data_IF_037000997797
#
_entry.id   IF_037000997797
#
_cell.length_a   1.000
_cell.length_b   1.000
_cell.length_c   1.000
_cell.angle_alpha   90.00
_cell.angle_beta   90.00
_cell.angle_gamma   90.00
#
_symmetry.space_group_name_H-M   'P 1'
#
loop_
_entity.id
_entity.type
_entity.pdbx_description
1 polymer ?
#
# COMPACT_ATOMS: atom_id res chain seq x y z
N UNK A 1 -5.76 3.09 -31.70
CA UNK A 1 -4.78 2.98 -30.40
C UNK A 1 -3.41 4.26 -30.47
N UNK A 2 -3.66 5.05 -29.60
CA UNK A 2 -2.93 6.05 -30.06
C UNK A 2 -1.49 5.56 -29.09
N UNK A 3 -0.50 5.30 -29.34
CA UNK A 3 1.08 5.01 -29.11
C UNK A 3 1.30 5.91 -27.84
N UNK A 4 1.11 5.76 -26.37
CA UNK A 4 1.48 6.38 -25.73
C UNK A 4 2.70 6.70 -25.39
N UNK A 5 3.19 7.97 -25.53
CA UNK A 5 4.67 8.36 -26.18
C UNK A 5 5.38 7.99 -24.60
N UNK A 6 6.85 7.49 -24.52
CA UNK A 6 7.66 7.84 -23.14
C UNK A 6 8.18 8.91 -23.14
N UNK A 7 8.51 9.04 -21.54
CA UNK A 7 9.06 10.52 -21.59
C UNK A 7 10.27 11.18 -22.33
N UNK A 8 11.26 10.09 -22.68
CA UNK A 8 12.48 10.49 -23.35
C UNK A 8 12.14 10.55 -24.61
N UNK A 9 11.15 10.29 -24.84
CA UNK A 9 10.48 10.14 -26.07
C UNK A 9 10.11 11.65 -26.61
N UNK A 10 8.96 12.16 -25.42
CA UNK A 10 8.88 13.37 -25.66
C UNK A 10 9.53 14.51 -25.71
N UNK A 11 10.39 13.61 -24.23
CA UNK A 11 11.90 15.06 -24.58
C UNK A 11 12.70 15.23 -25.59
N UNK A 12 12.84 13.98 -26.29
CA UNK A 12 13.83 14.01 -27.66
C UNK A 12 12.92 15.14 -28.77
N UNK A 13 11.70 14.50 -28.86
CA UNK A 13 10.92 14.96 -30.19
C UNK A 13 10.31 16.93 -29.57
N UNK A 14 10.42 17.43 -28.85
CA UNK A 14 10.33 18.31 -28.01
C UNK A 14 11.98 19.51 -28.37
N UNK A 15 13.00 18.68 -27.85
CA UNK A 15 14.20 18.75 -28.81
C UNK A 15 14.43 19.24 -30.13
N UNK A 16 14.05 18.28 -30.64
CA UNK A 16 14.28 18.35 -32.28
C UNK A 16 13.25 19.28 -32.66
N UNK A 17 12.01 19.48 -32.10
CA UNK A 17 11.48 20.87 -32.65
C UNK A 17 11.81 22.09 -32.41
N UNK A 18 12.14 22.35 -31.67
CA UNK A 18 13.02 23.36 -30.91
C UNK A 18 14.26 23.74 -31.63
N UNK A 19 14.98 22.85 -32.19
CA UNK A 19 16.39 23.29 -33.04
C UNK A 19 15.65 23.59 -34.71
N UNK A 20 14.21 22.74 -34.72
CA UNK A 20 13.64 22.87 -36.05
C UNK A 20 13.51 24.64 -35.54
N UNK A 21 12.70 24.86 -34.93
CA UNK A 21 12.14 26.25 -34.88
C UNK A 21 13.37 27.17 -35.01
N UNK A 22 14.52 26.93 -34.09
CA UNK A 22 15.39 27.87 -34.00
C UNK A 22 16.51 27.66 -35.71
N UNK A 23 16.59 26.64 -36.44
CA UNK A 23 17.16 26.71 -37.10
C UNK A 23 16.21 27.16 -38.29
N UNK A 24 14.73 27.31 -38.43
CA UNK A 24 13.95 28.18 -39.63
C UNK A 24 13.81 29.47 -39.00
N UNK A 25 14.32 29.90 -37.72
CA UNK A 25 14.46 31.53 -36.96
C UNK A 25 15.52 31.92 -37.36
N UNK A 26 16.89 30.99 -37.61
CA UNK A 26 18.26 31.76 -38.23
C UNK A 26 17.89 31.89 -40.05
N UNK A 27 16.85 30.40 -40.41
CA UNK A 27 17.00 30.78 -42.37
C UNK A 27 16.45 32.15 -42.64
N UNK A 28 15.47 32.65 -41.63
CA UNK A 28 14.94 33.72 -42.11
C UNK A 28 15.51 34.71 -41.66
N UNK A 29 16.51 35.40 -40.71
CA UNK A 29 16.91 36.71 -40.01
C UNK A 29 18.48 36.32 -40.41
N UNK A 30 18.98 35.55 -41.26
CA UNK A 30 20.22 35.79 -42.37
C UNK A 30 20.22 35.43 -43.52
N UNK A 31 19.13 34.81 -44.33
CA UNK A 31 19.61 35.07 -45.41
C UNK A 31 18.58 36.12 -46.24
N UNK A 32 19.43 36.62 -47.29
CA UNK A 32 18.86 37.85 -48.23
C UNK A 32 18.29 37.44 -49.38
N UNK A 33 16.97 37.40 -48.77
CA UNK A 33 15.52 36.82 -49.64
C UNK A 33 15.29 37.32 -50.54
N UNK A 34 15.90 38.72 -51.03
CA UNK A 34 16.03 39.61 -52.33
C UNK A 34 16.75 38.97 -53.39
N UNK A 35 17.67 38.21 -53.45
CA UNK A 35 18.60 37.80 -54.06
C UNK A 35 18.46 36.93 -54.95
N UNK A 36 17.03 35.98 -54.36
CA UNK A 36 16.49 34.51 -55.09
C UNK A 36 16.16 34.63 -56.05
N UNK A 37 16.50 33.62 -57.03
CA UNK A 37 15.81 33.52 -58.08
C UNK A 37 14.27 32.84 -58.15
N UNK A 38 13.27 32.98 -58.95
CA UNK A 38 12.09 32.63 -58.73
C UNK A 38 11.29 30.89 -58.86
N UNK A 39 12.47 30.28 -59.05
CA UNK A 39 12.87 28.79 -59.22
C UNK A 39 13.00 28.43 -57.65
N UNK A 40 14.24 29.28 -57.20
CA UNK A 40 15.11 28.96 -55.57
C UNK A 40 13.91 29.60 -54.97
N UNK A 41 12.92 30.34 -55.15
CA UNK A 41 11.93 30.98 -54.11
C UNK A 41 11.11 29.93 -53.68
N UNK A 42 10.58 29.49 -54.76
CA UNK A 42 9.44 28.45 -54.64
C UNK A 42 9.96 27.36 -53.97
N UNK A 43 10.92 26.84 -54.54
CA UNK A 43 12.09 25.80 -53.59
C UNK A 43 12.16 25.53 -51.69
N UNK A 44 12.39 27.28 -51.86
CA UNK A 44 12.45 27.58 -50.20
C UNK A 44 10.97 27.66 -49.79
N UNK A 45 9.86 28.26 -50.28
CA UNK A 45 8.87 28.52 -49.49
C UNK A 45 8.13 26.96 -49.70
N UNK A 46 8.42 25.83 -50.26
CA UNK A 46 7.74 24.44 -49.95
C UNK A 46 8.20 23.81 -48.77
N UNK A 47 9.41 24.41 -49.12
CA UNK A 47 10.82 23.48 -47.58
C UNK A 47 9.78 24.25 -46.71
N UNK A 48 9.63 25.70 -46.28
CA UNK A 48 9.49 26.31 -45.05
C UNK A 48 7.96 25.99 -44.96
N UNK A 49 6.79 25.64 -45.61
CA UNK A 49 5.77 25.18 -45.83
C UNK A 49 5.54 23.91 -45.06
N UNK A 50 6.67 22.98 -45.53
CA UNK A 50 6.76 21.56 -44.93
C UNK A 50 7.04 21.59 -43.63
N UNK A 51 7.86 22.53 -43.26
CA UNK A 51 9.05 22.59 -41.74
C UNK A 51 8.25 22.97 -41.24
N UNK A 52 7.28 24.12 -41.15
CA UNK A 52 6.66 24.57 -40.55
C UNK A 52 5.17 23.84 -40.26
N UNK A 53 4.70 23.11 -41.30
CA UNK A 53 3.36 22.10 -41.26
C UNK A 53 4.10 21.40 -40.07
N UNK A 54 5.13 20.64 -40.36
CA UNK A 54 5.93 19.48 -39.00
C UNK A 54 6.11 20.01 -37.92
N UNK A 55 5.92 20.94 -37.59
CA UNK A 55 6.45 22.21 -36.30
C UNK A 55 4.61 22.01 -35.68
N UNK A 56 3.78 21.99 -36.49
CA UNK A 56 2.25 22.53 -36.31
C UNK A 56 2.12 20.90 -36.06
N UNK A 57 2.30 20.33 -36.93
CA UNK A 57 1.64 18.60 -36.21
C UNK A 57 2.37 18.38 -34.82
N UNK A 58 3.76 18.25 -34.90
CA UNK A 58 4.07 18.22 -33.65
C UNK A 58 3.79 18.66 -32.03
N UNK A 59 3.48 19.87 -32.24
CA UNK A 59 2.30 20.60 -31.30
C UNK A 59 1.80 20.40 -31.19
N UNK A 60 0.71 19.92 -31.89
CA UNK A 60 -0.28 19.66 -31.51
C UNK A 60 -0.60 18.19 -31.05
N UNK A 61 0.05 17.39 -31.21
CA UNK A 61 0.60 15.79 -30.68
C UNK A 61 1.32 16.00 -29.03
N UNK A 62 1.67 17.05 -29.03
CA UNK A 62 2.51 17.75 -27.47
C UNK A 62 1.63 18.03 -26.50
N UNK A 63 0.90 19.08 -27.54
CA UNK A 63 -0.69 19.54 -26.54
C UNK A 63 -1.83 19.04 -26.05
N UNK A 64 -1.49 17.93 -26.28
CA UNK A 64 -2.57 16.93 -25.82
C UNK A 64 -2.59 16.64 -24.27
N UNK A 65 -3.95 17.34 -23.35
CA UNK A 65 -3.84 17.52 -22.18
C UNK A 65 -3.97 16.58 -21.16
N UNK A 66 -4.54 15.42 -21.78
CA UNK A 66 -3.95 13.59 -21.23
C UNK A 66 -2.55 13.17 -21.07
N UNK A 67 -2.15 13.25 -22.28
CA UNK A 67 -0.52 13.43 -22.61
C UNK A 67 0.09 14.47 -21.54
N UNK A 68 -0.01 15.26 -21.31
CA UNK A 68 0.78 16.19 -20.25
C UNK A 68 0.19 15.71 -18.71
N UNK A 69 -0.71 15.40 -18.63
CA UNK A 69 -1.14 14.67 -17.14
C UNK A 69 -0.28 13.56 -16.94
N UNK A 70 -0.42 12.70 -17.68
CA UNK A 70 0.48 11.43 -17.50
C UNK A 70 2.37 11.43 -17.51
N UNK A 71 2.78 12.66 -18.22
CA UNK A 71 4.08 12.81 -18.25
C UNK A 71 4.56 13.65 -16.80
N UNK A 72 3.51 14.44 -16.37
CA UNK A 72 3.50 15.11 -14.85
C UNK A 72 3.73 14.01 -14.39
N UNK A 73 2.76 13.02 -13.97
CA UNK A 73 2.51 11.98 -13.20
C UNK A 73 4.16 11.28 -13.12
N UNK A 74 4.29 10.58 -14.50
CA UNK A 74 5.51 10.59 -14.90
C UNK A 74 6.53 10.66 -14.22
N UNK A 75 6.80 11.94 -14.42
CA UNK A 75 8.06 12.56 -13.63
C UNK A 75 7.85 12.68 -12.10
N UNK A 76 6.76 13.04 -11.79
CA UNK A 76 6.57 13.21 -10.32
C UNK A 76 6.71 11.75 -9.47
N UNK A 77 6.64 10.64 -10.34
CA UNK A 77 7.02 9.23 -9.48
C UNK A 77 8.17 9.31 -9.85
N UNK A 78 9.43 9.64 -10.55
CA UNK A 78 10.99 9.59 -10.75
C UNK A 78 10.99 10.12 -9.60
N UNK A 79 10.76 11.78 -9.50
CA UNK A 79 11.35 12.55 -8.39
C UNK A 79 10.95 11.91 -7.13
N UNK A 80 9.69 11.43 -6.63
CA UNK A 80 9.77 10.54 -5.17
C UNK A 80 10.43 9.42 -4.81
N UNK A 81 10.58 8.49 -6.42
CA UNK A 81 11.57 7.41 -6.34
C UNK A 81 13.32 7.84 -6.42
N UNK A 82 13.90 8.57 -7.00
CA UNK A 82 14.63 9.52 -6.40
C UNK A 82 15.00 9.69 -4.98
N UNK A 83 13.99 10.61 -4.35
CA UNK A 83 14.08 10.99 -3.03
C UNK A 83 14.07 9.75 -2.06
N UNK A 84 13.27 8.80 -2.06
CA UNK A 84 13.08 7.43 -1.67
C UNK A 84 14.68 6.22 -1.77
N UNK A 85 14.92 6.78 -2.60
CA UNK A 85 16.07 6.22 -3.04
C UNK A 85 17.22 6.88 -2.01
N UNK A 86 17.51 7.55 -1.70
CA UNK A 86 18.55 8.98 -1.09
C UNK A 86 18.17 8.84 0.38
N UNK A 87 16.80 8.71 0.34
CA UNK A 87 16.33 8.37 2.02
C UNK A 87 16.38 6.94 2.44
N UNK A 88 16.78 6.24 1.64
CA UNK A 88 16.63 4.45 1.99
C UNK A 88 18.52 4.35 2.72
N UNK A 89 19.19 4.79 0.85
CA UNK A 89 20.57 4.82 1.41
C UNK A 89 20.97 5.34 2.76
N UNK A 90 20.63 6.61 3.15
CA UNK A 90 20.61 7.61 4.42
C UNK A 90 20.44 6.78 5.60
N UNK A 91 19.20 5.73 5.37
CA UNK A 91 18.62 5.05 6.67
C UNK A 91 20.01 4.08 6.75
N UNK A 92 20.46 3.15 5.68
CA UNK A 92 21.37 1.95 5.41
C UNK A 92 22.73 2.28 6.23
N UNK A 93 22.71 3.98 5.78
CA UNK A 93 24.33 4.40 6.51
C UNK A 93 24.24 4.02 8.08
N UNK A 94 22.95 4.97 8.29
CA UNK A 94 23.20 4.97 9.51
C UNK A 94 23.00 3.86 10.57
N UNK A 95 22.17 2.76 10.11
CA UNK A 95 22.13 1.74 10.47
C UNK A 95 23.08 0.52 10.52
N UNK A 96 24.27 0.81 9.99
CA UNK A 96 25.48 0.42 9.78
C UNK A 96 26.45 0.90 10.85
N UNK A 97 26.24 2.18 11.15
CA UNK A 97 27.08 2.97 11.62
C UNK A 97 26.31 2.72 13.22
N UNK A 98 25.26 2.45 13.61
CA UNK A 98 24.82 1.82 14.60
C UNK A 98 25.34 1.05 15.11
N UNK A 99 25.29 -0.42 13.97
CA UNK A 99 25.27 -1.76 14.69
C UNK A 99 26.96 -2.00 14.36
N UNK A 100 27.87 -0.83 13.91
CA UNK A 100 29.36 -0.60 14.07
C UNK A 100 29.94 -0.19 15.68
N UNK A 101 28.77 0.86 16.39
CA UNK A 101 29.00 1.09 17.49
C UNK A 101 28.62 0.30 18.24
N UNK A 102 27.60 -0.87 18.07
CA UNK A 102 27.51 -1.62 19.16
C UNK A 102 28.50 -3.01 18.94
N UNK A 103 28.83 -3.13 18.28
CA UNK A 103 30.07 -4.62 17.64
C UNK A 103 31.09 -3.73 18.46
N UNK A 104 31.44 -2.62 18.34
CA UNK A 104 32.73 -2.10 18.83
C UNK A 104 32.30 -1.85 20.47
N UNK A 105 31.16 -1.92 20.96
CA UNK A 105 30.97 -1.91 22.68
C UNK A 105 31.05 -3.07 22.81
N UNK A 106 30.58 -4.09 22.44
CA UNK A 106 30.21 -5.32 22.60
C UNK A 106 31.94 -5.95 22.33
N UNK A 107 32.65 -5.44 21.81
CA UNK A 107 34.26 -5.93 21.49
C UNK A 107 34.97 -5.44 22.99
N UNK A 108 34.80 -4.08 23.14
CA UNK A 108 35.09 -3.60 24.30
C UNK A 108 34.88 -4.16 25.59
N UNK A 109 33.22 -4.50 26.09
CA UNK A 109 33.00 -4.94 27.31
C UNK A 109 33.13 -6.51 27.14
N UNK A 110 33.20 -7.27 26.24
CA UNK A 110 33.99 -8.70 26.09
C UNK A 110 35.58 -8.70 26.54
N UNK A 111 36.15 -7.55 25.89
CA UNK A 111 37.79 -7.31 26.21
C UNK A 111 38.06 -7.29 27.67
N UNK A 112 37.01 -6.33 28.45
CA UNK A 112 37.07 -5.89 29.60
C UNK A 112 37.04 -6.78 30.66
N UNK A 113 35.99 -7.50 29.90
CA UNK A 113 35.37 -8.98 30.92
C UNK A 113 36.52 -9.78 30.74
N UNK A 114 36.85 -10.63 29.90
CA UNK A 114 38.23 -10.92 29.36
C UNK A 114 39.30 -10.65 30.50
N UNK A 115 39.53 -9.25 30.72
CA UNK A 115 41.03 -8.80 31.32
C UNK A 115 40.68 -9.03 32.49
N UNK A 116 38.91 -8.72 33.29
CA UNK A 116 38.45 -8.31 34.28
C UNK A 116 38.05 -10.02 34.75
N UNK A 117 38.75 -11.70 34.51
CA UNK A 117 38.00 -12.40 34.63
C UNK A 117 39.22 -12.87 35.72
N UNK A 118 38.44 -13.26 36.94
CA UNK A 118 39.30 -13.96 37.86
C UNK A 118 40.13 -15.42 37.34
N UNK A 119 41.08 -15.10 37.68
CA UNK A 119 42.11 -16.97 37.48
C UNK A 119 41.58 -17.29 38.75
N UNK A 120 40.46 -18.06 38.49
CA UNK A 120 40.12 -19.30 39.37
C UNK A 120 39.38 -18.89 41.27
N UNK A 121 38.70 -19.62 41.28
CA UNK A 121 37.35 -19.35 42.57
C UNK A 121 36.79 -18.12 42.95
N UNK A 122 35.08 -18.95 42.71
CA UNK A 122 34.13 -18.57 43.30
C UNK A 122 32.65 -18.95 42.35
N UNK A 123 32.52 -20.53 42.52
CA UNK A 123 31.41 -20.55 42.60
C UNK A 123 29.91 -20.25 43.52
N UNK A 124 30.00 -19.48 44.27
CA UNK A 124 29.30 -19.31 45.78
C UNK A 124 28.90 -17.81 45.41
N UNK A 125 29.76 -16.75 45.27
CA UNK A 125 29.09 -15.57 44.88
C UNK A 125 28.91 -14.84 44.04
N UNK A 126 28.97 -15.77 42.65
CA UNK A 126 28.35 -15.57 41.00
C UNK A 126 26.81 -16.06 41.25
N UNK A 127 26.39 -16.79 42.13
CA UNK A 127 24.80 -17.00 42.05
C UNK A 127 24.05 -15.77 43.26
N UNK A 128 24.38 -15.29 44.13
CA UNK A 128 24.26 -13.92 44.56
C UNK A 128 24.19 -12.57 43.89
N UNK A 129 25.43 -12.60 42.97
CA UNK A 129 25.82 -11.50 41.72
C UNK A 129 24.53 -11.82 40.60
N UNK A 130 24.18 -12.48 39.83
CA UNK A 130 23.63 -12.72 38.88
C UNK A 130 22.08 -12.52 39.79
N UNK A 131 21.26 -13.32 40.79
CA UNK A 131 20.13 -12.67 41.48
C UNK A 131 19.79 -11.62 41.68
N UNK A 132 21.13 -10.68 42.05
CA UNK A 132 20.84 -9.05 42.12
C UNK A 132 20.82 -8.69 41.35
N UNK A 133 21.83 -9.29 40.00
CA UNK A 133 21.77 -8.47 38.84
C UNK A 133 20.16 -8.14 38.11
N UNK A 134 19.77 -9.45 38.32
CA UNK A 134 18.02 -9.73 38.21
C UNK A 134 17.05 -9.39 38.27
N UNK A 135 17.11 -8.88 39.85
CA UNK A 135 16.51 -8.20 40.59
C UNK A 135 16.58 -6.80 39.93
N UNK A 136 17.44 -6.36 39.69
CA UNK A 136 18.07 -5.05 39.29
C UNK A 136 17.40 -4.74 38.01
N UNK A 137 17.48 -5.54 36.97
CA UNK A 137 17.14 -5.81 35.66
C UNK A 137 15.30 -5.56 35.47
N UNK A 138 15.11 -6.25 36.44
CA UNK A 138 13.05 -6.39 36.78
C UNK A 138 12.76 -5.29 37.10
N UNK A 139 13.67 -4.42 37.82
CA UNK A 139 13.19 -3.03 38.62
C UNK A 139 13.30 -1.75 37.40
N UNK A 140 14.74 -2.48 36.46
CA UNK A 140 14.41 -0.85 35.55
C UNK A 140 13.31 -1.06 35.12
N UNK A 141 13.26 -2.41 34.26
CA UNK A 141 12.23 -2.56 33.64
C UNK A 141 10.83 -2.60 33.58
N UNK A 142 10.24 -2.89 35.33
CA UNK A 142 9.22 -2.40 35.79
C UNK A 142 8.78 -0.67 35.77
N UNK A 143 9.83 0.23 36.60
CA UNK A 143 10.18 1.40 35.92
C UNK A 143 10.09 2.10 34.41
N UNK A 144 10.62 1.30 33.61
CA UNK A 144 9.98 1.63 32.14
C UNK A 144 8.75 1.36 31.44
N UNK A 145 8.03 0.10 32.18
CA UNK A 145 6.71 -0.36 32.08
C UNK A 145 5.81 0.86 32.51
N UNK A 146 6.18 1.56 33.49
CA UNK A 146 5.14 2.55 34.55
C UNK A 146 5.06 3.65 33.51
N UNK A 147 6.43 4.13 32.79
CA UNK A 147 6.12 5.26 32.08
C UNK A 147 5.73 4.81 30.76
N UNK A 148 5.90 3.96 30.03
CA UNK A 148 5.94 3.75 29.01
C UNK A 148 3.85 3.53 29.18
N UNK A 149 3.32 2.59 30.55
CA UNK A 149 1.56 3.15 30.55
C UNK A 149 1.52 4.46 30.90
N UNK A 150 1.86 5.52 31.08
CA UNK A 150 2.22 6.99 31.34
C UNK A 150 1.70 7.66 30.11
N UNK A 151 3.24 7.47 29.37
CA UNK A 151 2.80 7.66 27.92
C UNK A 151 1.88 7.13 27.02
N UNK A 152 1.65 5.85 26.96
CA UNK A 152 0.12 5.36 26.17
C UNK A 152 -1.04 6.20 26.67
N UNK A 153 -1.43 6.53 28.06
CA UNK A 153 -2.37 7.24 28.70
C UNK A 153 -2.23 8.36 27.96
N UNK A 154 -1.41 9.22 28.17
CA UNK A 154 -0.86 10.43 27.87
C UNK A 154 -1.67 10.51 26.25
N UNK A 155 -1.08 9.64 25.58
CA UNK A 155 -1.18 9.40 23.90
C UNK A 155 -2.90 9.47 23.93
N UNK A 156 -3.67 8.62 24.37
CA UNK A 156 -4.77 8.30 24.37
C UNK A 156 -5.45 9.95 24.65
N UNK A 157 -5.43 10.07 25.98
CA UNK A 157 -6.18 10.95 26.31
C UNK A 157 -5.83 12.22 25.27
N UNK A 158 -5.17 12.34 24.61
CA UNK A 158 -4.56 13.14 23.68
C UNK A 158 -5.49 13.03 21.93
N UNK A 159 -5.93 11.45 22.10
CA UNK A 159 -6.54 10.88 20.86
C UNK A 159 -8.16 10.99 20.94
N UNK A 160 -8.17 11.30 22.20
CA UNK A 160 -9.91 11.50 23.09
C UNK A 160 -10.23 12.74 22.97
N UNK A 161 -9.31 13.74 23.15
CA UNK A 161 -9.30 15.26 23.14
C UNK A 161 -9.89 15.29 21.13
N UNK A 162 -9.42 14.66 20.27
CA UNK A 162 -9.12 14.66 18.64
C UNK A 162 -10.58 13.73 18.52
N UNK A 163 -11.37 13.45 19.32
CA UNK A 163 -12.52 12.43 18.98
C UNK A 163 -12.47 10.88 18.75
N UNK A 164 -11.13 10.33 19.09
CA UNK A 164 -10.72 9.06 19.07
C UNK A 164 -11.49 7.98 20.04
N UNK A 165 -12.07 7.38 19.76
CA UNK A 165 -12.40 6.57 21.13
C UNK A 165 -12.02 4.73 21.02
N UNK A 166 -11.27 4.64 22.46
CA UNK A 166 -10.74 3.66 22.83
C UNK A 166 -11.70 2.74 23.34
N UNK A 167 -12.00 0.99 23.24
CA UNK A 167 -12.89 0.65 23.50
C UNK A 167 -12.28 -0.22 24.88
N UNK A 168 -10.73 0.21 25.97
CA UNK A 168 -10.76 -0.27 27.38
C UNK A 168 -11.40 1.03 28.05
N UNK A 169 -11.80 2.11 27.75
CA UNK A 169 -11.88 3.12 29.03
C UNK A 169 -13.49 3.57 28.88
N UNK A 170 -14.21 3.16 27.59
CA UNK A 170 -15.74 3.25 27.78
C UNK A 170 -16.73 2.41 27.81
N UNK A 171 -16.46 1.60 29.07
CA UNK A 171 -17.10 0.16 29.35
C UNK A 171 -18.15 0.43 29.90
N UNK A 172 -18.75 1.89 29.96
CA UNK A 172 -20.61 1.66 30.93
C UNK A 172 -21.22 0.99 30.02
N UNK A 173 -20.67 1.23 28.61
CA UNK A 173 -21.68 0.44 27.41
C UNK A 173 -21.56 -1.07 27.37
N UNK A 174 -20.17 -1.56 27.08
CA UNK A 174 -19.43 -2.83 26.99
C UNK A 174 -20.41 -3.70 28.43
N UNK A 175 -20.15 -3.20 29.90
CA UNK A 175 -20.35 -3.29 31.04
C UNK A 175 -21.26 -4.25 31.04
N UNK A 176 -22.61 -2.94 29.98
CA UNK A 176 -23.81 -3.20 30.32
C UNK A 176 -24.29 -4.44 29.47
N UNK A 177 -23.83 -4.35 27.91
CA UNK A 177 -24.11 -5.26 27.14
C UNK A 177 -23.25 -6.87 27.75
N UNK A 178 -22.52 -6.95 28.39
CA UNK A 178 -22.04 -7.81 29.00
C UNK A 178 -23.09 -8.68 29.68
N UNK A 179 -23.47 -7.52 31.12
CA UNK A 179 -24.63 -7.55 31.96
C UNK A 179 -25.70 -8.19 31.34
N UNK A 180 -26.07 -8.05 30.00
CA UNK A 180 -27.10 -7.73 29.81
C UNK A 180 -27.14 -9.16 29.01
N UNK A 181 -25.96 -9.79 28.09
CA UNK A 181 -25.63 -11.03 27.71
C UNK A 181 -25.66 -11.99 28.64
N UNK A 182 -25.01 -11.70 29.72
CA UNK A 182 -24.86 -12.82 31.08
C UNK A 182 -26.27 -13.01 31.57
N UNK A 183 -27.08 -12.03 31.63
CA UNK A 183 -28.70 -12.20 32.04
C UNK A 183 -29.59 -13.04 30.71
N UNK A 184 -29.34 -13.12 29.41
CA UNK A 184 -29.80 -13.62 28.34
C UNK A 184 -29.30 -15.24 28.44
N UNK A 185 -27.65 -15.35 28.72
CA UNK A 185 -27.41 -16.55 28.54
C UNK A 185 -28.19 -17.48 30.08
N UNK A 186 -28.34 -17.20 30.97
CA UNK A 186 -28.86 -17.68 32.18
C UNK A 186 -30.32 -18.23 31.82
N UNK A 187 -31.05 -17.03 31.07
CA UNK A 187 -32.86 -17.32 30.73
C UNK A 187 -32.46 -18.43 29.56
N UNK A 188 -31.68 -18.35 28.87
CA UNK A 188 -31.20 -19.75 27.64
C UNK A 188 -30.87 -21.02 28.68
N UNK A 189 -30.35 -21.10 29.04
CA UNK A 189 -29.79 -22.74 29.54
C UNK A 189 -31.26 -23.31 30.62
N UNK A 190 -32.12 -22.19 30.88
CA UNK A 190 -33.77 -23.14 31.08
C UNK A 190 -34.49 -23.58 30.00
N UNK A 191 -34.17 -23.76 28.85
CA UNK A 191 -34.92 -23.99 27.41
C UNK A 191 -34.31 -23.92 26.36
N UNK A 192 -33.82 -24.89 25.75
CA UNK A 192 -33.09 -25.95 24.73
C UNK A 192 -31.96 -25.94 24.27
N UNK A 193 -31.98 -27.42 24.11
CA UNK A 193 -30.37 -28.18 24.05
C UNK A 193 -30.08 -27.07 22.41
N UNK A 194 -28.90 -26.96 22.00
CA UNK A 194 -28.28 -26.09 20.78
C UNK A 194 -28.63 -27.26 20.08
N UNK A 195 -29.67 -26.82 19.41
CA UNK A 195 -29.83 -26.87 17.99
C UNK A 195 -30.03 -25.39 17.34
N UNK A 196 -28.81 -25.46 16.42
CA UNK A 196 -28.77 -24.29 15.48
C UNK A 196 -30.13 -24.16 14.60
N UNK A 197 -30.42 -23.08 15.05
CA UNK A 197 -31.64 -22.49 14.30
C UNK A 197 -31.14 -22.38 12.92
N UNK A 198 -31.87 -23.17 12.26
CA UNK A 198 -32.00 -22.99 10.62
C UNK A 198 -32.48 -21.94 10.06
N UNK A 199 -32.89 -20.95 8.90
CA UNK A 199 -33.67 -20.39 9.01
C UNK A 199 -34.44 -20.94 7.47
N UNK A 200 -35.52 -20.51 7.68
CA UNK A 200 -36.23 -21.40 7.01
C UNK A 200 -36.68 -21.41 5.19
N UNK A 201 -35.54 -20.21 5.32
CA UNK A 201 -35.40 -20.50 3.79
C UNK A 201 -33.91 -21.02 3.09
N UNK A 202 -33.49 -21.62 3.85
CA UNK A 202 -31.73 -22.14 3.65
C UNK A 202 -32.11 -23.43 3.67
N UNK A 203 -32.33 -23.64 2.08
CA UNK A 203 -32.50 -25.36 1.52
C UNK A 203 -31.05 -25.73 1.26
N UNK A 204 -29.79 -25.68 2.47
CA UNK A 204 -28.60 -26.08 2.17
C UNK A 204 -28.50 -27.42 2.42
N UNK A 205 -29.46 -27.90 3.92
CA UNK A 205 -29.67 -29.12 4.02
C UNK A 205 -29.60 -29.97 3.34
N UNK A 206 -30.51 -29.73 1.95
CA UNK A 206 -31.26 -30.67 0.78
C UNK A 206 -30.30 -31.09 0.16
N UNK A 207 -29.14 -29.89 -0.07
CA UNK A 207 -28.74 -29.81 -1.24
C UNK A 207 -27.62 -31.17 -1.33
N UNK A 208 -27.15 -31.60 -2.09
CA UNK A 208 -26.82 -32.87 -2.42
C UNK A 208 -25.41 -32.36 -2.58
N UNK A 209 -24.12 -32.21 -1.29
CA UNK A 209 -22.98 -32.05 -1.81
C UNK A 209 -22.08 -31.98 -3.05
N UNK A 210 -22.33 -31.15 -3.58
CA UNK A 210 -21.33 -31.50 -5.33
C UNK A 210 -19.88 -32.04 -4.96
N UNK A 211 -19.90 -32.63 -5.14
CA UNK A 211 -18.73 -33.63 -5.38
C UNK A 211 -17.28 -33.17 -6.17
N UNK A 212 -18.14 -32.62 -7.49
CA UNK A 212 -16.90 -31.78 -7.88
C UNK A 212 -16.45 -30.67 -7.63
N UNK A 213 -16.96 -29.55 -6.73
CA UNK A 213 -16.92 -28.94 -5.95
C UNK A 213 -16.23 -29.09 -4.54
N UNK A 214 -16.33 -29.95 -3.96
CA UNK A 214 -15.68 -30.65 -2.73
C UNK A 214 -14.33 -31.25 -3.08
N UNK A 215 -14.24 -31.67 -3.78
CA UNK A 215 -12.92 -32.34 -4.85
C UNK A 215 -11.99 -31.08 -4.98
N UNK A 216 -12.69 -29.78 -5.93
CA UNK A 216 -11.88 -29.01 -5.81
C UNK A 216 -11.30 -28.30 -4.96
N UNK A 217 -12.04 -28.15 -4.31
CA UNK A 217 -11.56 -27.61 -2.84
C UNK A 217 -10.85 -28.29 -1.70
N UNK A 218 -11.10 -29.63 -1.79
CA UNK A 218 -9.65 -30.36 -0.84
C UNK A 218 -8.58 -30.66 -1.81
N UNK A 219 -8.37 -30.03 -3.23
CA UNK A 219 -7.22 -29.81 -4.01
C UNK A 219 -6.20 -28.58 -3.82
N UNK A 220 -6.66 -28.00 -3.27
CA UNK A 220 -6.29 -26.48 -3.07
C UNK A 220 -5.30 -26.88 -1.17
N UNK A 221 -5.79 -28.18 -0.38
CA UNK A 221 -5.18 -27.99 0.75
C UNK A 221 -3.76 -29.03 0.29
N UNK A 222 -3.92 -29.83 -0.54
CA UNK A 222 -2.28 -30.57 -1.00
C UNK A 222 -1.04 -29.91 -1.47
N UNK A 223 -1.37 -28.73 -2.38
CA UNK A 223 -0.05 -28.35 -2.43
C UNK A 223 -0.40 -26.62 -2.79
N UNK A 224 0.65 -26.10 -2.58
CA UNK A 224 0.76 -24.29 -2.73
C UNK A 224 0.50 -24.16 -4.16
N UNK A 225 1.06 -25.14 -5.45
CA UNK A 225 0.58 -24.61 -6.83
C UNK A 225 -0.41 -24.81 -6.87
N UNK A 226 -1.19 -25.91 -6.38
CA UNK A 226 -2.58 -25.99 -7.10
C UNK A 226 -3.43 -24.82 -6.38
N UNK A 227 -3.13 -24.12 -5.31
CA UNK A 227 -3.51 -22.60 -4.74
C UNK A 227 -3.31 -21.67 -5.43
N UNK A 228 -2.11 -21.69 -6.02
CA UNK A 228 -1.99 -20.50 -6.94
C UNK A 228 -2.87 -20.57 -8.36
N UNK A 229 -3.19 -22.16 -8.73
CA UNK A 229 -3.83 -22.04 -10.03
C UNK A 229 -5.47 -22.12 -9.80
N UNK A 230 -5.86 -22.61 -8.72
CA UNK A 230 -7.08 -22.46 -8.38
C UNK A 230 -7.63 -20.56 -8.40
N UNK A 231 -6.53 -20.32 -7.51
CA UNK A 231 -6.46 -18.17 -7.33
C UNK A 231 -6.61 -18.05 -8.75
N UNK A 232 -5.53 -18.14 -9.53
CA UNK A 232 -5.38 -17.42 -10.90
C UNK A 232 -6.68 -17.94 -11.63
N UNK A 233 -7.18 -19.01 -11.34
CA UNK A 233 -8.81 -19.26 -11.94
C UNK A 233 -9.89 -18.32 -11.69
N UNK A 234 -9.62 -18.20 -10.32
CA UNK A 234 -10.81 -17.27 -9.47
C UNK A 234 -10.26 -15.81 -9.85
N UNK A 235 -9.34 -15.27 -9.86
CA UNK A 235 -8.58 -13.94 -10.15
C UNK A 235 -9.29 -13.81 -11.80
N UNK A 236 -9.47 -14.83 -13.06
CA UNK A 236 -10.05 -14.28 -13.87
C UNK A 236 -11.19 -13.71 -13.85
N UNK A 237 -12.31 -13.99 -12.58
CA UNK A 237 -13.18 -13.50 -12.56
C UNK A 237 -13.98 -12.41 -11.59
N UNK A 238 -12.59 -11.84 -11.12
CA UNK A 238 -12.77 -10.86 -10.33
C UNK A 238 -12.05 -9.78 -11.63
N UNK A 239 -12.73 -8.74 -11.49
CA UNK A 239 -12.47 -7.46 -12.20
C UNK A 239 -11.66 -6.22 -11.46
N UNK A 240 -10.40 -5.98 -11.46
CA UNK A 240 -10.07 -4.63 -10.77
C UNK A 240 -10.27 -3.42 -11.29
N UNK A 241 -10.87 -3.53 -12.31
CA UNK A 241 -11.71 -1.85 -12.61
C UNK A 241 -12.85 -1.77 -12.82
N UNK A 242 -13.10 -1.23 -11.61
CA UNK A 242 -14.32 -0.57 -10.84
C UNK A 242 -15.66 0.11 -12.52
N UNK A 243 -15.69 -0.65 -13.44
CA UNK A 243 -16.70 -0.15 -14.48
C UNK A 243 -17.51 -1.10 -14.75
N UNK A 244 -18.92 -0.82 -14.10
CA UNK A 244 -19.93 -1.06 -13.87
C UNK A 244 -20.98 -1.07 -15.26
N UNK A 245 -20.36 -0.43 -16.50
CA UNK A 245 -20.93 -0.67 -17.42
C UNK A 245 -20.30 -1.85 -18.85
N UNK A 246 -19.87 -2.89 -18.24
CA UNK A 246 -19.03 -3.73 -18.84
C UNK A 246 -20.34 -5.39 -19.37
N UNK A 247 -21.24 -5.04 -20.27
CA UNK A 247 -21.82 -6.10 -20.92
C UNK A 247 -21.39 -7.28 -20.78
N UNK A 248 -20.08 -7.70 -20.37
CA UNK A 248 -19.53 -8.84 -20.25
C UNK A 248 -19.17 -8.87 -18.84
N UNK A 249 -19.80 -8.35 -18.03
CA UNK A 249 -19.85 -9.24 -16.48
C UNK A 249 -20.12 -10.36 -16.39
N UNK A 250 -18.80 -11.31 -16.49
CA UNK A 250 -19.14 -12.96 -16.19
C UNK A 250 -19.79 -13.26 -14.60
N UNK A 251 -20.04 -12.29 -14.04
CA UNK A 251 -20.83 -12.87 -12.65
C UNK A 251 -21.90 -12.29 -12.94
N UNK A 252 -22.98 -12.96 -13.41
CA UNK A 252 -24.45 -12.61 -13.44
C UNK A 252 -24.73 -11.42 -12.19
N UNK A 253 -25.41 -10.03 -12.46
CA UNK A 253 -26.03 -9.58 -11.08
C UNK A 253 -27.11 -10.08 -10.13
N UNK A 254 -27.50 -11.13 -10.41
CA UNK A 254 -28.34 -11.91 -9.78
C UNK A 254 -27.87 -13.12 -8.95
N UNK A 255 -26.73 -13.32 -8.91
CA UNK A 255 -25.80 -14.43 -8.44
C UNK A 255 -25.56 -13.83 -6.91
N UNK A 256 -25.76 -12.75 -6.66
CA UNK A 256 -25.32 -12.53 -5.32
C UNK A 256 -26.26 -11.66 -5.21
N UNK A 257 -27.71 -11.96 -4.20
CA UNK A 257 -28.83 -11.46 -3.53
C UNK A 257 -27.73 -10.42 -2.41
N UNK A 258 -28.22 -9.04 -2.40
CA UNK A 258 -27.68 -8.36 -1.72
C UNK A 258 -27.84 -8.38 -0.30
N UNK A 259 -26.79 -8.35 0.57
CA UNK A 259 -26.99 -8.52 1.84
C UNK A 259 -28.09 -7.98 2.44
N UNK A 260 -29.43 -8.53 3.26
CA UNK A 260 -30.33 -7.84 3.79
C UNK A 260 -29.61 -6.60 4.81
N UNK A 261 -29.93 -5.33 5.39
CA UNK A 261 -29.51 -4.42 5.92
C UNK A 261 -29.04 -4.66 7.36
N UNK A 262 -27.75 -5.20 7.26
CA UNK A 262 -27.43 -5.73 8.69
C UNK A 262 -28.23 -4.86 10.08
N UNK A 263 -28.94 -4.06 9.96
CA UNK A 263 -29.84 -3.58 11.07
C UNK A 263 -31.17 -2.70 10.48
N UNK A 264 -32.52 -3.84 10.99
CA UNK A 264 -33.31 -3.45 10.45
C UNK A 264 -33.66 -1.57 10.98
N UNK A 265 -33.55 -1.48 12.22
CA UNK A 265 -33.69 0.15 12.49
C UNK A 265 -32.95 1.11 11.67
N UNK A 266 -31.76 0.40 10.46
CA UNK A 266 -31.25 1.34 9.51
C UNK A 266 -31.97 1.63 8.40
N UNK A 267 -32.36 0.59 8.27
CA UNK A 267 -33.66 0.49 7.23
C UNK A 267 -34.91 1.29 7.35
N UNK A 268 -35.25 1.42 8.09
CA UNK A 268 -36.30 2.47 8.71
C UNK A 268 -36.19 4.48 9.00
N UNK A 269 -34.99 4.25 8.44
CA UNK A 269 -34.49 5.62 7.97
C UNK A 269 -34.40 6.32 6.72
N UNK A 270 -34.12 5.42 5.72
CA UNK A 270 -34.13 4.95 4.16
C UNK A 270 -35.07 5.06 3.95
N UNK A 271 -36.56 5.37 4.14
CA UNK A 271 -37.75 5.13 3.63
C UNK A 271 -38.30 6.62 3.50
#
# INVERSE_FOLDING_TARGET
MHKIMSLTETKRRLAEAIELYDNLKQEIDHKDLDAYADDEWHQFLSRLGYQTAQLIQTSKQLDDPHLLSLLKRKQAKLKRHSEWRKRHKKRARLHKLQEARRSERWVMETTMAVSMAPAHQQKSTEKETKEDNLKHKIKKASGILRQLILLRQLRRKRLEAKGHFFAESGNQFFDQVKAWHEQEEGKKNESTSDSLVVHPQDSWQHIKLDLNAYAYWCVAEKSTDDLLDIRRQWDRYINHDGHHQDIYQKVPPVFVTPSPPANAVWASYLL
#
